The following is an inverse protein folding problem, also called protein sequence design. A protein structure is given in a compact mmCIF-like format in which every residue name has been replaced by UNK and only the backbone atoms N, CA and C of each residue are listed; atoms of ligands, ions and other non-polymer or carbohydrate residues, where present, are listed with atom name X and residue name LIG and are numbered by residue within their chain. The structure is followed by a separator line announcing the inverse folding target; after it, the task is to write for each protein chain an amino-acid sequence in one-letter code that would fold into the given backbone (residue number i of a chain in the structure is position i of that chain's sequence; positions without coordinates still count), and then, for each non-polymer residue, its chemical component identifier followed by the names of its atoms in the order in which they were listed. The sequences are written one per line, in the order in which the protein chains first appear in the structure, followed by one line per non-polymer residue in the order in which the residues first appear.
data_IF_221720773348
#
_entry.id   IF_221720773348
#
_cell.length_a   1.000
_cell.length_b   1.000
_cell.length_c   1.000
_cell.angle_alpha   90.00
_cell.angle_beta   90.00
_cell.angle_gamma   90.00
#
_symmetry.space_group_name_H-M   'P 1'
#
loop_
_entity.id
_entity.type
_entity.pdbx_description
1 polymer ?
#
# COMPACT_ATOMS: atom_id res chain seq x y z
N UNK A 1 19.63 6.34 15.20
CA UNK A 1 17.91 7.22 15.52
C UNK A 1 17.24 6.81 14.23
N UNK A 2 16.60 5.33 15.22
CA UNK A 2 15.84 4.49 13.83
C UNK A 2 14.53 5.23 13.83
N UNK A 3 14.42 6.00 12.75
CA UNK A 3 13.42 6.99 12.25
C UNK A 3 11.91 6.07 12.30
N UNK A 4 11.44 5.63 12.94
CA UNK A 4 9.92 5.15 12.94
C UNK A 4 8.95 5.94 11.60
N UNK A 5 9.77 6.26 10.88
CA UNK A 5 9.10 6.91 9.68
C UNK A 5 8.15 6.36 9.09
N UNK A 6 6.71 6.32 9.05
CA UNK A 6 5.59 5.76 8.17
C UNK A 6 6.47 5.40 6.92
N UNK A 7 6.16 3.97 6.74
CA UNK A 7 6.72 3.25 5.87
C UNK A 7 6.15 3.77 4.90
N UNK A 8 7.25 4.63 3.93
CA UNK A 8 6.78 5.16 2.72
C UNK A 8 6.19 4.46 1.62
N UNK A 9 5.99 2.97 1.90
CA UNK A 9 5.01 2.05 1.33
C UNK A 9 3.33 2.10 2.05
N UNK A 10 3.57 2.41 3.02
CA UNK A 10 2.08 2.87 4.15
C UNK A 10 1.14 4.09 3.43
N UNK A 11 2.32 5.21 3.30
CA UNK A 11 1.82 6.45 2.69
C UNK A 11 1.37 6.32 0.81
N UNK A 12 1.98 5.85 0.10
CA UNK A 12 1.42 5.37 -0.87
C UNK A 12 0.50 4.29 -1.15
N UNK A 13 0.45 3.74 0.08
CA UNK A 13 -1.01 3.02 -0.24
C UNK A 13 -2.15 3.73 0.23
N UNK A 14 -2.31 5.04 0.93
CA UNK A 14 -3.16 5.90 1.51
C UNK A 14 -3.22 6.48 0.33
N UNK A 15 -1.91 6.95 0.16
CA UNK A 15 -2.45 8.14 -1.49
C UNK A 15 -3.56 7.36 -2.50
N UNK A 16 -3.01 6.11 -2.24
CA UNK A 16 -3.38 5.41 -3.79
C UNK A 16 -5.16 5.26 -3.45
N UNK A 17 -5.36 4.43 -2.07
CA UNK A 17 -6.55 4.73 -1.65
C UNK A 17 -7.50 6.03 -2.09
N UNK A 18 -6.72 7.24 -1.68
CA UNK A 18 -7.58 8.55 -1.96
C UNK A 18 -7.67 9.25 -3.53
N UNK A 19 -6.79 8.61 -4.26
CA UNK A 19 -6.86 8.87 -5.49
C UNK A 19 -7.33 7.90 -6.34
N UNK A 20 -7.59 6.73 -6.25
CA UNK A 20 -8.62 5.87 -7.21
C UNK A 20 -9.63 6.22 -6.95
N UNK A 21 -10.74 6.99 -7.00
CA UNK A 21 -12.54 7.18 -6.65
C UNK A 21 -11.70 8.47 -7.97
N UNK A 22 -11.15 9.35 -7.83
CA UNK A 22 -10.81 10.15 -8.62
C UNK A 22 -9.65 10.05 -9.87
N UNK A 23 -9.07 8.78 -10.09
CA UNK A 23 -9.01 8.33 -11.30
C UNK A 23 -9.94 7.11 -11.85
N UNK A 24 -10.53 7.13 -11.29
CA UNK A 24 -12.11 6.14 -11.75
C UNK A 24 -13.05 7.01 -12.47
N UNK A 25 -13.19 8.36 -12.04
CA UNK A 25 -13.84 9.47 -12.47
C UNK A 25 -13.20 9.71 -13.87
N UNK A 26 -11.69 10.20 -13.78
CA UNK A 26 -11.55 10.75 -15.04
C UNK A 26 -11.75 9.75 -16.07
N UNK A 27 -11.26 8.16 -15.49
CA UNK A 27 -11.09 7.33 -16.64
C UNK A 27 -12.74 7.29 -17.08
N UNK A 28 -14.03 7.28 -15.95
CA UNK A 28 -15.43 7.20 -16.73
C UNK A 28 -15.64 8.86 -17.66
N UNK A 29 -14.89 9.82 -17.49
CA UNK A 29 -14.81 10.76 -18.55
C UNK A 29 -14.09 11.09 -19.50
N UNK A 30 -12.97 10.48 -19.63
CA UNK A 30 -12.19 9.91 -20.91
C UNK A 30 -12.88 9.13 -21.60
N UNK A 31 -13.47 8.10 -21.51
CA UNK A 31 -14.21 7.06 -22.53
C UNK A 31 -15.83 7.58 -22.08
N UNK A 32 -16.24 7.52 -23.55
CA UNK A 32 -17.13 7.80 -23.85
C UNK A 32 -18.31 6.27 -24.11
N UNK A 33 -17.56 5.80 -24.88
CA UNK A 33 -18.15 4.33 -25.18
C UNK A 33 -17.97 3.36 -23.98
N UNK A 34 -19.51 2.74 -23.98
CA UNK A 34 -20.10 1.84 -22.74
C UNK A 34 -19.58 0.88 -22.43
N UNK A 35 -19.64 -0.01 -23.38
CA UNK A 35 -18.79 -1.42 -23.72
C UNK A 35 -16.80 -1.39 -23.44
N UNK A 36 -16.28 -0.22 -24.24
CA UNK A 36 -14.93 0.19 -23.84
C UNK A 36 -14.92 0.57 -22.37
N UNK A 37 -15.63 1.29 -21.75
CA UNK A 37 -15.64 2.12 -20.68
C UNK A 37 -15.62 1.10 -19.64
N UNK A 38 -16.81 -0.23 -19.91
CA UNK A 38 -16.66 -1.50 -18.58
C UNK A 38 -15.44 -2.44 -18.53
N UNK A 39 -14.72 -2.45 -19.41
CA UNK A 39 -13.46 -3.13 -19.90
C UNK A 39 -12.13 -2.44 -19.10
N UNK A 40 -12.43 -1.54 -19.43
CA UNK A 40 -11.19 -0.69 -18.91
C UNK A 40 -10.90 -0.64 -17.62
N UNK A 41 -12.24 0.15 -16.80
CA UNK A 41 -12.68 0.06 -15.75
C UNK A 41 -12.29 -0.93 -15.01
N UNK A 42 -12.53 -2.06 -15.52
CA UNK A 42 -12.36 -3.50 -14.67
C UNK A 42 -10.75 -3.74 -14.54
N UNK A 43 -10.07 -3.65 -15.65
CA UNK A 43 -9.06 -3.82 -15.96
C UNK A 43 -8.07 -2.59 -15.27
N UNK A 44 -8.61 -1.25 -14.69
CA UNK A 44 -7.66 -0.74 -13.97
C UNK A 44 -8.18 -1.11 -12.13
N UNK A 45 -9.51 -1.54 -12.03
CA UNK A 45 -9.32 -2.06 -10.64
C UNK A 45 -8.57 -3.14 -10.55
N UNK A 46 -8.48 -4.19 -11.32
CA UNK A 46 -7.65 -5.32 -11.23
C UNK A 46 -6.02 -5.06 -11.33
N UNK A 47 -5.69 -3.68 -11.83
CA UNK A 47 -4.52 -3.05 -11.46
C UNK A 47 -4.11 -2.74 -10.35
N UNK A 48 -4.63 -1.45 -9.57
CA UNK A 48 -4.64 -1.01 -8.52
C UNK A 48 -5.20 -2.08 -7.22
N UNK A 49 -5.58 -2.85 -7.25
CA UNK A 49 -5.88 -4.12 -6.77
C UNK A 49 -4.27 -5.36 -6.48
N UNK A 50 -3.79 -5.41 -7.52
CA UNK A 50 -2.29 -6.08 -7.64
C UNK A 50 -1.32 -4.97 -6.86
N UNK A 51 -1.18 -3.63 -7.31
CA UNK A 51 -0.95 -2.53 -6.86
C UNK A 51 -1.06 -2.55 -5.15
N UNK A 52 -2.08 -2.40 -4.52
CA UNK A 52 -2.50 -2.11 -3.30
C UNK A 52 -1.82 -3.73 -2.76
N UNK A 53 -2.27 -4.74 -3.45
CA UNK A 53 -1.80 -5.88 -2.57
C UNK A 53 -0.06 -6.23 -2.59
N UNK A 54 0.54 -5.66 -3.45
CA UNK A 54 1.58 -5.37 -3.37
C UNK A 54 2.46 -4.12 -2.28
N UNK A 55 2.14 -2.99 -2.18
CA UNK A 55 2.24 -2.00 -1.21
C UNK A 55 1.55 -2.90 0.50
N UNK A 56 0.61 -3.64 0.22
CA UNK A 56 0.50 -4.27 1.80
C UNK A 56 1.60 -5.17 2.27
N UNK A 57 2.37 -5.85 1.13
CA UNK A 57 2.86 -7.19 1.28
C UNK A 57 4.43 -6.56 1.27
N UNK A 58 5.04 -5.33 1.49
CA UNK A 58 5.68 -4.42 1.18
C UNK A 58 5.44 -3.81 2.89
N UNK A 59 4.79 -3.63 2.96
CA UNK A 59 4.07 -2.80 4.49
C UNK A 59 4.38 -3.61 5.73
N UNK A 60 3.81 -4.96 5.50
CA UNK A 60 4.09 -6.15 6.48
C UNK A 60 5.33 -6.94 6.44
N UNK A 61 5.82 -6.66 5.45
CA UNK A 61 7.27 -7.29 5.90
C UNK A 61 8.10 -6.01 6.62
N UNK A 62 8.14 -4.57 6.59
CA UNK A 62 8.42 -3.85 6.83
C UNK A 62 8.08 -3.96 8.55
N UNK A 63 7.07 -4.18 9.22
CA UNK A 63 6.34 -4.40 10.49
C UNK A 63 7.19 -5.72 11.11
N UNK A 64 7.45 -6.51 10.17
CA UNK A 64 8.08 -7.46 11.02
C UNK A 64 9.82 -7.74 11.39
N UNK A 65 10.63 -6.82 10.30
CA UNK A 65 11.62 -6.28 10.17
C UNK A 65 11.76 -5.42 11.76
N UNK A 66 10.85 -4.18 11.88
CA UNK A 66 10.80 -3.76 12.75
C UNK A 66 10.45 -4.23 14.18
N UNK A 67 9.46 -5.30 14.16
CA UNK A 67 9.07 -6.38 15.32
C UNK A 67 10.37 -6.87 15.43
N UNK A 68 11.69 -7.15 15.13
CA UNK A 68 12.59 -8.40 15.26
C UNK A 68 13.19 -7.23 15.99
N UNK A 69 13.82 -6.12 15.52
CA UNK A 69 14.73 -5.22 15.87
C UNK A 69 13.84 -4.85 17.12
N UNK A 70 12.88 -4.16 17.54
CA UNK A 70 12.26 -4.26 18.75
C UNK A 70 12.33 -5.02 19.50
N UNK A 71 12.56 -6.33 19.37
CA UNK A 71 12.20 -7.88 20.20
C UNK A 71 14.10 -8.07 20.62
N UNK A 72 14.57 -7.75 19.17
CA UNK A 72 16.23 -7.89 19.83
C UNK A 72 16.97 -6.60 20.86
N UNK A 73 16.36 -5.39 19.96
CA UNK A 73 16.67 -4.61 21.30
C UNK A 73 16.22 -4.98 22.94
N UNK A 74 15.13 -4.91 22.96
CA UNK A 74 14.30 -5.44 24.17
C UNK A 74 15.08 -7.05 24.68
N UNK A 75 15.58 -8.20 24.50
CA UNK A 75 16.49 -9.14 24.54
C UNK A 75 17.92 -8.19 25.56
N UNK A 76 18.54 -7.30 24.43
CA UNK A 76 19.81 -6.76 24.78
C UNK A 76 19.51 -5.91 25.59
N UNK A 77 18.43 -5.04 26.05
CA UNK A 77 18.56 -4.34 27.49
C UNK A 77 17.86 -4.83 28.67
N UNK A 78 16.78 -6.33 28.50
CA UNK A 78 16.55 -7.20 29.68
C UNK A 78 18.13 -8.57 29.70
N UNK A 79 18.78 -8.61 29.37
CA UNK A 79 19.55 -10.31 29.44
C UNK A 79 19.57 -11.64 29.96
N UNK A 80 18.28 -11.30 31.14
CA UNK A 80 18.04 -12.32 32.50
C UNK A 80 16.70 -12.88 32.56
N UNK A 81 16.28 -12.26 31.02
CA UNK A 81 14.39 -13.59 31.12
C UNK A 81 14.88 -14.86 30.29
#
# INVERSE_FOLDING_TARGET
MSSMAISNYLGLFILLMFTHPFMLVILNMLIWDKATRARYSSRFNIVCAILAACLMIMHMQTEVVYGKELLDRWYSMNPNG
#
